data_IF_308840843401
#
_entry.id   IF_308840843401
#
_cell.length_a   1.000
_cell.length_b   1.000
_cell.length_c   1.000
_cell.angle_alpha   90.00
_cell.angle_beta   90.00
_cell.angle_gamma   90.00
#
_symmetry.space_group_name_H-M   'P 1'
#
loop_
_entity.id
_entity.type
_entity.pdbx_description
1 polymer ?
#
# COMPACT_ATOMS: atom_id res chain seq x y z
N UNK A 1 -10.18 20.41 13.07
CA UNK A 1 -10.49 18.47 12.62
C UNK A 1 -8.77 18.31 12.99
N UNK A 2 -8.50 18.09 13.89
CA UNK A 2 -6.94 17.50 13.60
C UNK A 2 -6.48 16.03 13.08
N UNK A 3 -6.01 15.84 11.68
CA UNK A 3 -5.92 15.17 10.76
C UNK A 3 -4.15 14.08 11.23
N UNK A 4 -3.38 15.17 12.13
CA UNK A 4 -2.11 14.59 12.80
C UNK A 4 -2.49 13.94 13.55
N UNK A 5 -2.06 12.93 14.04
CA UNK A 5 -0.48 12.36 13.54
C UNK A 5 0.09 10.96 12.61
N UNK A 6 -1.26 10.26 12.28
CA UNK A 6 -0.51 9.10 11.52
C UNK A 6 -1.57 8.95 10.18
N UNK A 7 -1.21 9.45 8.93
CA UNK A 7 -1.67 9.13 7.70
C UNK A 7 -2.47 7.71 7.54
N UNK A 8 -3.19 7.06 8.11
CA UNK A 8 -4.06 6.07 7.33
C UNK A 8 -2.85 5.27 6.70
N UNK A 9 -2.63 4.18 7.63
CA UNK A 9 -2.15 2.78 6.31
C UNK A 9 -1.86 2.74 5.43
N UNK A 10 -0.77 3.04 5.07
CA UNK A 10 -0.48 2.87 3.14
C UNK A 10 0.59 2.10 2.99
N UNK A 11 0.62 2.00 1.59
CA UNK A 11 1.43 1.51 0.76
C UNK A 11 1.84 2.34 -0.45
N UNK A 12 3.19 1.96 -1.27
CA UNK A 12 3.47 2.52 -2.30
C UNK A 12 3.37 1.72 -3.34
N UNK A 13 3.06 1.68 -4.33
CA UNK A 13 3.21 0.78 -5.79
C UNK A 13 4.05 1.70 -6.83
N UNK A 14 5.10 0.56 -7.16
CA UNK A 14 5.54 1.81 -8.81
C UNK A 14 4.99 0.32 -10.01
N UNK A 15 4.46 1.38 -10.87
CA UNK A 15 4.65 0.54 -12.24
C UNK A 15 4.95 1.52 -13.51
N UNK A 16 6.04 0.89 -13.61
CA UNK A 16 6.65 1.56 -15.49
C UNK A 16 6.88 3.19 -15.20
N UNK A 17 7.82 3.35 -13.58
CA UNK A 17 7.75 4.28 -13.53
C UNK A 17 7.17 5.85 -13.26
N UNK A 18 5.88 4.92 -12.82
CA UNK A 18 4.92 5.70 -12.77
C UNK A 18 4.20 4.62 -10.99
N UNK A 19 3.93 6.02 -10.49
CA UNK A 19 3.30 5.93 -9.01
C UNK A 19 2.34 6.23 -8.34
N UNK A 20 1.69 5.53 -7.31
CA UNK A 20 0.52 5.47 -6.38
C UNK A 20 0.49 5.19 -5.24
N UNK A 21 -0.31 5.96 -4.55
CA UNK A 21 -0.37 5.64 -3.17
C UNK A 21 -1.93 5.00 -2.63
N UNK A 22 -1.69 3.72 -1.83
CA UNK A 22 -2.83 3.06 -1.44
C UNK A 22 -3.24 2.74 -0.29
N UNK A 23 -4.47 3.58 0.28
CA UNK A 23 -5.03 2.75 1.79
C UNK A 23 -4.85 1.31 2.17
N UNK A 24 -4.27 0.58 3.35
CA UNK A 24 -4.20 -0.46 3.19
C UNK A 24 -5.62 -1.30 3.05
N UNK A 25 -6.43 -0.20 3.78
CA UNK A 25 -7.95 -1.29 4.44
C UNK A 25 -8.89 -0.82 3.26
N UNK A 26 -8.49 -0.12 2.49
CA UNK A 26 -9.97 -0.26 1.47
C UNK A 26 -9.35 -0.41 -0.05
N UNK A 27 -7.86 -0.44 0.12
CA UNK A 27 -7.18 -0.52 -1.51
C UNK A 27 -7.55 0.68 -2.35
N UNK A 28 -7.81 1.50 -2.03
CA UNK A 28 -8.02 3.12 -2.66
C UNK A 28 -7.27 3.77 -2.50
N UNK A 29 -6.72 4.44 -4.57
CA UNK A 29 -5.83 5.26 -4.16
C UNK A 29 -5.94 6.27 -3.72
N UNK A 30 -5.35 7.10 -2.99
CA UNK A 30 -5.02 8.27 -2.13
C UNK A 30 -3.98 9.37 -2.53
N UNK A 31 -2.62 9.03 -3.53
CA UNK A 31 -2.37 9.63 -3.98
C UNK A 31 -1.96 9.49 -5.21
N UNK A 32 -1.19 9.87 -6.25
CA UNK A 32 -0.56 9.18 -7.53
C UNK A 32 -1.56 8.77 -8.82
N UNK A 33 -1.27 8.06 -9.98
CA UNK A 33 -2.14 7.66 -10.80
C UNK A 33 -1.27 6.43 -11.51
N UNK A 34 -2.05 5.60 -11.16
CA UNK A 34 -1.55 3.95 -12.52
C UNK A 34 -2.64 3.67 -13.60
N UNK A 35 -1.54 2.98 -14.66
CA UNK A 35 -3.01 2.70 -15.32
C UNK A 35 -4.05 1.63 -14.92
N UNK A 36 -5.40 1.93 -15.34
CA UNK A 36 -6.35 0.81 -14.90
C UNK A 36 -6.09 -0.81 -14.60
N UNK A 37 -5.08 -1.24 -15.43
CA UNK A 37 -4.92 -2.69 -15.65
C UNK A 37 -3.81 -2.72 -14.16
N UNK A 38 -2.98 -2.33 -14.43
CA UNK A 38 -2.08 -2.22 -12.74
C UNK A 38 -2.83 -1.85 -11.42
N UNK A 39 -3.70 -0.59 -11.41
CA UNK A 39 -4.47 -0.59 -10.36
C UNK A 39 -5.46 -1.93 -9.57
N UNK A 40 -5.67 -2.26 -10.97
CA UNK A 40 -6.75 -3.69 -10.67
C UNK A 40 -5.97 -4.99 -9.86
N UNK A 41 -4.04 -4.98 -10.15
CA UNK A 41 -3.95 -6.17 -9.91
C UNK A 41 -2.98 -5.71 -8.93
N UNK A 42 -2.76 -4.61 -8.15
CA UNK A 42 -2.54 -3.98 -6.58
C UNK A 42 -3.68 -4.25 -6.18
N UNK A 43 -4.95 -3.51 -6.19
CA UNK A 43 -6.32 -3.93 -5.64
C UNK A 43 -6.16 -5.52 -5.15
N UNK A 44 -6.16 -6.28 -6.27
CA UNK A 44 -6.80 -7.86 -5.50
C UNK A 44 -5.45 -8.38 -5.14
N UNK A 45 -4.00 -8.30 -5.25
CA UNK A 45 -2.89 -8.53 -4.29
C UNK A 45 -2.62 -7.71 -2.98
N UNK A 46 -3.33 -6.34 -3.03
CA UNK A 46 -3.85 -5.81 -1.88
C UNK A 46 -4.57 -6.17 -0.69
N UNK A 47 -5.46 -7.26 -1.25
CA UNK A 47 -6.86 -7.35 -0.53
C UNK A 47 -6.27 -8.98 -0.07
N UNK A 48 -5.50 -9.53 -0.86
CA UNK A 48 -5.19 -10.99 -0.69
C UNK A 48 -3.96 -10.81 0.48
N UNK A 49 -3.36 -9.57 0.33
CA UNK A 49 -1.96 -9.46 1.21
C UNK A 49 -2.68 -8.34 2.73
N UNK A 50 -3.53 -8.25 3.30
CA UNK A 50 -3.92 -7.06 3.66
C UNK A 50 -3.33 -6.92 5.21
N UNK A 51 -3.33 -8.01 5.64
CA UNK A 51 -2.96 -8.51 6.82
C UNK A 51 -1.41 -8.70 6.97
N UNK A 52 -0.51 -8.68 5.84
CA UNK A 52 1.15 -8.69 6.07
C UNK A 52 1.05 -7.25 5.53
N UNK A 53 0.47 -6.51 4.94
CA UNK A 53 0.84 -5.08 4.57
C UNK A 53 0.52 -4.23 6.08
N UNK A 54 -0.26 -5.01 7.29
CA UNK A 54 -0.66 -4.35 8.29
C UNK A 54 0.67 -4.22 9.15
N UNK A 55 0.82 -5.55 9.50
CA UNK A 55 2.21 -5.87 10.03
C UNK A 55 3.47 -5.00 9.49
N UNK A 56 3.40 -4.93 8.42
CA UNK A 56 3.93 -3.92 7.87
C UNK A 56 4.67 -2.91 7.53
N UNK A 57 3.19 -2.09 7.73
CA UNK A 57 3.22 -0.40 8.74
C UNK A 57 3.34 -0.35 9.58
N UNK A 58 2.95 -1.32 10.55
CA UNK A 58 3.67 -1.42 11.73
C UNK A 58 4.92 -1.37 12.13
N UNK A 59 6.04 -2.25 11.46
CA UNK A 59 7.29 -2.59 11.27
C UNK A 59 7.88 -1.20 11.06
N UNK A 60 7.81 -0.40 9.86
CA UNK A 60 7.94 0.75 9.09
C UNK A 60 7.52 1.94 10.13
N UNK A 61 6.58 1.56 10.89
CA UNK A 61 6.31 2.62 11.69
C UNK A 61 7.28 2.82 13.25
N UNK A 62 7.33 1.77 13.44
CA UNK A 62 8.53 1.10 14.38
C UNK A 62 10.07 1.63 13.72
N UNK A 63 10.56 1.84 13.03
CA UNK A 63 12.13 1.69 12.13
C UNK A 63 12.60 0.25 12.29
N UNK A 64 11.63 -0.77 12.30
CA UNK A 64 12.11 -1.99 11.81
C UNK A 64 12.00 -2.44 10.20
N UNK A 65 12.78 -3.37 9.87
CA UNK A 65 13.20 -3.74 8.96
C UNK A 65 11.44 -4.81 8.29
N UNK A 66 10.90 -4.04 7.09
CA UNK A 66 9.93 -5.08 6.61
C UNK A 66 10.11 -6.03 6.15
N UNK A 67 9.11 -7.05 6.37
CA UNK A 67 9.08 -8.22 5.88
C UNK A 67 8.24 -8.68 4.35
N UNK A 68 9.49 -9.37 3.27
CA UNK A 68 9.22 -9.40 1.93
C UNK A 68 7.60 -10.13 1.81
N UNK A 69 6.85 -9.59 1.16
CA UNK A 69 5.40 -10.31 0.89
C UNK A 69 5.57 -10.59 -0.29
N UNK A 70 4.95 -11.95 -0.67
CA UNK A 70 5.37 -12.59 -1.89
C UNK A 70 4.56 -11.30 -3.35
N UNK A 71 5.33 -11.38 -4.24
CA UNK A 71 5.04 -10.23 -5.21
C UNK A 71 3.71 -10.90 -6.02
N UNK A 72 3.72 -9.72 -6.72
CA UNK A 72 2.47 -10.16 -7.97
C UNK A 72 3.32 -11.06 -8.79
N UNK A 73 2.07 -12.29 -9.48
CA UNK A 73 3.23 -12.99 -9.89
C UNK A 73 2.39 -13.40 -11.50
#
# INVERSE_FOLDING_TARGET
>A
MYYRDHSPPHFHAIYAEQEAVFEILTTDTTSGELPNRAVRLIKEWASANRDALLDNWELARTGKNLIPITPLS
#
